data_IF_580084424314
#
_entry.id   IF_580084424314
#
_cell.length_a   1.000
_cell.length_b   1.000
_cell.length_c   1.000
_cell.angle_alpha   90.00
_cell.angle_beta   90.00
_cell.angle_gamma   90.00
#
_symmetry.space_group_name_H-M   'P 1'
#
loop_
_entity.id
_entity.type
_entity.pdbx_description
1 polymer ?
#
# COMPACT_ATOMS: atom_id res chain seq x y z
N UNK A 1 22.64 19.90 -1.67
CA UNK A 1 21.25 19.22 -1.81
C UNK A 1 21.67 17.51 -1.01
N UNK A 2 20.95 16.77 -0.12
CA UNK A 2 21.35 15.67 -0.04
C UNK A 2 20.55 14.53 -0.66
N UNK A 3 21.55 13.58 -1.01
CA UNK A 3 20.67 12.79 -1.70
C UNK A 3 20.05 11.60 -0.91
N UNK A 4 18.65 11.60 -0.83
CA UNK A 4 17.69 10.62 -0.34
C UNK A 4 18.89 9.16 -0.59
N UNK A 5 18.71 9.27 0.90
CA UNK A 5 19.15 7.83 0.98
C UNK A 5 17.97 6.68 0.88
N UNK A 6 18.14 6.03 -0.56
CA UNK A 6 17.26 4.67 -0.63
C UNK A 6 17.71 3.86 0.20
N UNK A 7 16.52 3.04 0.42
CA UNK A 7 16.76 1.43 1.71
C UNK A 7 15.99 0.87 0.35
N UNK A 8 16.50 -0.43 0.75
CA UNK A 8 15.90 -1.89 0.14
C UNK A 8 15.93 -2.57 1.58
N UNK A 9 14.50 -3.12 1.52
CA UNK A 9 14.19 -3.84 2.48
C UNK A 9 13.58 -5.25 2.13
N UNK A 10 14.03 -6.33 2.68
CA UNK A 10 13.44 -7.73 2.11
C UNK A 10 12.21 -7.83 2.95
N UNK A 11 11.19 -8.39 2.48
CA UNK A 11 9.80 -8.68 3.51
C UNK A 11 10.34 -9.29 5.05
N UNK A 12 11.32 -9.70 5.11
CA UNK A 12 11.79 -10.43 6.26
C UNK A 12 12.66 -8.73 7.04
N UNK A 13 12.81 -7.84 6.78
CA UNK A 13 13.22 -6.84 7.03
C UNK A 13 11.91 -5.70 7.56
N UNK A 14 11.11 -5.97 6.88
CA UNK A 14 10.05 -5.13 6.86
C UNK A 14 8.99 -5.91 7.91
N UNK A 15 9.53 -7.36 8.71
CA UNK A 15 8.85 -7.59 9.86
C UNK A 15 8.36 -6.71 11.01
N UNK A 16 9.39 -5.92 11.23
CA UNK A 16 9.58 -5.08 12.65
C UNK A 16 9.71 -3.33 11.43
N UNK A 17 8.59 -2.78 11.47
CA UNK A 17 8.29 -1.22 10.70
C UNK A 17 9.00 -0.39 11.77
N UNK A 18 9.20 -0.32 12.99
CA UNK A 18 9.37 0.52 14.17
C UNK A 18 11.02 1.04 13.71
N UNK A 19 11.26 0.26 12.92
CA UNK A 19 12.98 0.29 12.53
C UNK A 19 12.52 1.71 11.58
N UNK A 20 11.86 2.19 10.90
CA UNK A 20 11.68 3.09 9.17
C UNK A 20 12.03 4.32 10.64
N UNK A 21 10.77 4.62 11.07
CA UNK A 21 11.11 6.10 11.92
C UNK A 21 12.70 6.16 12.63
N UNK A 22 13.18 5.22 13.22
CA UNK A 22 14.41 5.04 13.58
C UNK A 22 15.42 5.10 13.01
N UNK A 23 15.45 5.16 11.58
CA UNK A 23 16.81 5.15 10.47
C UNK A 23 15.99 6.35 10.01
N UNK A 24 15.28 7.39 10.18
CA UNK A 24 15.05 8.65 9.57
C UNK A 24 14.65 8.78 8.47
N UNK A 25 13.67 7.07 8.03
CA UNK A 25 12.68 6.93 6.69
C UNK A 25 11.17 7.69 6.89
N UNK A 26 11.79 8.20 5.80
CA UNK A 26 10.07 9.26 5.71
C UNK A 26 9.50 8.73 4.75
N UNK A 27 10.11 8.14 3.58
CA UNK A 27 8.88 7.40 2.67
C UNK A 27 9.63 5.51 1.94
N UNK A 28 8.36 4.89 1.98
CA UNK A 28 8.65 3.37 1.27
C UNK A 28 7.58 3.30 0.52
N UNK A 29 8.42 2.39 -0.79
CA UNK A 29 7.76 1.97 -1.81
C UNK A 29 7.90 0.74 -1.49
N UNK A 30 6.97 0.06 -1.85
CA UNK A 30 6.37 -1.34 -1.31
C UNK A 30 5.59 -1.79 -2.44
N UNK A 31 6.64 -3.34 -3.30
CA UNK A 31 5.92 -3.75 -4.63
C UNK A 31 6.07 -5.12 -4.61
N UNK A 32 6.72 -5.71 -3.57
CA UNK A 32 6.84 -7.26 -2.70
C UNK A 32 5.52 -7.76 -2.86
N UNK A 33 5.44 -8.69 -3.82
CA UNK A 33 4.09 -9.27 -3.88
C UNK A 33 3.55 -10.52 -2.43
N UNK A 34 5.06 -10.47 -1.81
CA UNK A 34 4.65 -11.48 -0.61
C UNK A 34 3.28 -10.41 0.38
N UNK A 35 3.92 -8.50 0.19
CA UNK A 35 2.97 -7.86 1.04
C UNK A 35 1.80 -7.76 0.16
N UNK A 36 1.94 -7.68 -1.10
CA UNK A 36 0.98 -6.52 -2.11
C UNK A 36 -0.01 -7.41 -2.86
N UNK A 37 0.63 -8.91 -2.79
CA UNK A 37 -0.11 -9.85 -3.56
C UNK A 37 -1.36 -10.65 -3.32
N UNK A 38 -1.63 -10.59 -1.75
CA UNK A 38 -2.61 -11.22 -1.02
C UNK A 38 -3.03 -10.14 -0.10
N UNK A 39 -4.44 -10.17 -0.01
CA UNK A 39 -5.55 -9.23 1.04
C UNK A 39 -5.39 -9.09 2.14
N UNK A 40 -5.18 -10.37 2.62
CA UNK A 40 -4.51 -11.03 4.31
C UNK A 40 -2.93 -10.21 4.78
N UNK A 41 -1.99 -10.90 3.86
CA UNK A 41 -0.95 -9.94 3.85
C UNK A 41 -0.67 -8.60 3.89
N UNK A 42 -1.92 -7.85 2.67
CA UNK A 42 -1.63 -6.35 2.33
C UNK A 42 -2.16 -6.14 4.24
N UNK A 43 -3.60 -6.67 4.26
CA UNK A 43 -4.22 -5.95 5.70
C UNK A 43 -3.60 -6.45 6.89
N UNK A 44 -2.63 -7.12 6.88
CA UNK A 44 -1.70 -7.29 8.02
C UNK A 44 -0.40 -6.19 8.39
N UNK A 45 0.29 -5.65 6.90
CA UNK A 45 1.34 -5.13 7.11
C UNK A 45 0.65 -3.91 7.24
N UNK A 46 -0.83 -3.16 6.82
CA UNK A 46 -1.21 -2.05 6.64
C UNK A 46 -1.54 -1.94 8.75
N UNK A 47 -2.03 -2.89 9.20
CA UNK A 47 -2.60 -2.74 10.65
C UNK A 47 -1.04 -2.61 11.33
N UNK A 48 0.43 -3.39 11.03
CA UNK A 48 1.49 -2.80 11.38
C UNK A 48 2.27 -1.65 11.47
N UNK A 49 2.21 -1.04 10.22
CA UNK A 49 2.04 0.62 9.88
C UNK A 49 1.89 1.66 10.31
N UNK A 50 0.15 1.40 10.64
CA UNK A 50 0.01 2.19 11.43
C UNK A 50 0.00 2.36 13.06
N UNK A 51 0.15 1.16 13.41
CA UNK A 51 0.71 1.02 14.72
C UNK A 51 2.35 1.18 15.04
N UNK A 52 2.74 0.96 14.24
CA UNK A 52 4.54 1.06 14.11
C UNK A 52 5.18 2.66 13.49
N UNK A 53 4.78 3.08 12.50
CA UNK A 53 4.95 3.74 11.34
C UNK A 53 4.21 4.61 10.77
N UNK A 54 3.49 5.21 11.64
CA UNK A 54 2.01 5.81 10.80
C UNK A 54 2.81 7.30 9.98
N UNK A 55 3.77 7.55 10.78
CA UNK A 55 4.85 9.09 9.95
C UNK A 55 5.06 8.54 8.44
N UNK A 56 5.35 7.62 8.14
CA UNK A 56 6.30 7.04 6.96
C UNK A 56 4.87 7.42 5.72
N UNK A 57 5.08 7.92 4.73
CA UNK A 57 4.91 8.35 3.30
C UNK A 57 4.93 6.79 2.60
N UNK A 58 4.19 5.74 2.09
CA UNK A 58 3.73 4.39 1.52
C UNK A 58 3.73 4.81 0.46
N UNK A 59 4.09 4.07 -0.28
CA UNK A 59 3.40 3.85 -1.85
C UNK A 59 3.79 2.74 -2.26
N UNK A 60 2.61 1.70 -2.66
CA UNK A 60 1.82 0.27 -2.49
C UNK A 60 1.42 0.17 -4.00
N UNK A 61 2.04 -0.94 -4.75
CA UNK A 61 2.34 -1.32 -6.15
C UNK A 61 1.05 -2.55 -5.58
N UNK A 62 -0.11 -2.31 -6.12
CA UNK A 62 -1.43 -3.66 -6.22
C UNK A 62 -2.02 -4.30 -6.64
N UNK A 63 -3.20 -5.16 -6.86
CA UNK A 63 -4.17 -5.42 -7.74
C UNK A 63 -5.31 -4.84 -7.12
N UNK A 64 -6.13 -4.66 -8.08
CA UNK A 64 -7.42 -3.76 -7.42
C UNK A 64 -8.55 -5.17 -6.57
N UNK A 65 -8.22 -6.61 -6.78
CA UNK A 65 -8.31 -7.51 -5.83
C UNK A 65 -8.42 -7.32 -4.62
N UNK A 66 -7.63 -6.62 -4.00
CA UNK A 66 -7.04 -6.90 -2.78
C UNK A 66 -7.85 -5.66 -2.13
N UNK A 67 -8.60 -4.66 -2.43
CA UNK A 67 -9.65 -3.65 -1.94
C UNK A 67 -10.83 -3.65 -1.72
N UNK A 68 -10.95 -4.06 0.07
CA UNK A 68 -12.34 -3.85 0.41
C UNK A 68 -12.46 -2.87 1.37
N UNK A 69 -13.55 -2.57 2.29
CA UNK A 69 -13.94 -1.59 2.94
C UNK A 69 -12.27 -1.64 4.85
N UNK A 70 -12.54 -2.51 4.80
CA UNK A 70 -11.26 -3.01 5.77
C UNK A 70 -10.13 -2.26 5.28
N UNK A 71 -9.35 -2.52 4.19
CA UNK A 71 -8.54 -1.60 3.78
C UNK A 71 -8.69 -0.65 3.34
N UNK A 72 -9.52 -0.40 3.24
CA UNK A 72 -9.64 1.24 2.74
C UNK A 72 -9.67 2.11 3.86
N UNK A 73 -10.11 1.52 5.29
CA UNK A 73 -9.99 2.48 6.27
C UNK A 73 -8.77 2.54 6.85
N UNK A 74 -7.57 1.03 6.71
CA UNK A 74 -6.51 1.20 7.52
C UNK A 74 -5.47 2.68 6.32
N UNK A 75 -5.94 2.67 4.77
CA UNK A 75 -5.51 3.58 3.95
C UNK A 75 -5.69 4.63 4.53
N UNK A 76 -6.95 4.95 4.83
CA UNK A 76 -6.89 6.57 5.33
C UNK A 76 -6.62 6.58 6.29
N UNK A 77 -5.78 6.22 7.60
CA UNK A 77 -5.03 6.69 8.65
C UNK A 77 -4.07 6.65 8.25
N UNK A 78 -3.03 6.14 6.98
CA UNK A 78 -1.67 6.18 6.76
C UNK A 78 -1.57 7.51 5.46
N UNK A 79 -0.41 7.85 5.50
CA UNK A 79 -0.19 8.93 4.57
C UNK A 79 0.17 7.89 3.23
N UNK A 80 -0.58 7.41 2.41
CA UNK A 80 -0.61 6.94 1.28
C UNK A 80 -0.54 7.12 -0.03
N UNK A 81 -0.11 6.62 -1.21
CA UNK A 81 -0.17 6.56 -2.46
C UNK A 81 -0.33 5.12 -3.20
N UNK A 82 -1.46 4.74 -3.86
CA UNK A 82 -1.67 3.83 -4.35
C UNK A 82 -1.60 3.88 -5.89
N UNK A 83 -0.86 2.78 -6.53
CA UNK A 83 -0.74 2.60 -7.76
C UNK A 83 -1.11 0.92 -8.22
N UNK A 84 -2.19 1.08 -8.57
CA UNK A 84 -3.15 0.24 -9.07
C UNK A 84 -2.69 -0.50 -10.52
N UNK A 85 -1.90 -1.93 -10.00
CA UNK A 85 -1.61 -2.80 -11.37
C UNK A 85 -2.65 -3.21 -12.30
N UNK A 86 -2.66 -2.47 -13.22
CA UNK A 86 -3.20 -2.66 -14.71
C UNK A 86 -3.35 -3.88 -15.13
N UNK A 87 -4.30 -5.01 -14.95
CA UNK A 87 -3.72 -6.74 -15.31
C UNK A 87 -4.91 -6.98 -16.46
N UNK A 88 -4.97 -8.01 -17.11
CA UNK A 88 -6.03 -8.53 -18.36
C UNK A 88 -6.91 -9.35 -17.50
N UNK A 89 -6.81 -8.98 -16.20
CA UNK A 89 -8.39 -9.60 -15.32
C UNK A 89 -9.17 -8.22 -15.26
N UNK A 90 -8.12 -7.36 -14.73
CA UNK A 90 -9.21 -5.47 -14.22
C UNK A 90 -9.91 -5.36 -15.74
N UNK A 91 -9.15 -5.70 -16.93
CA UNK A 91 -9.99 -5.46 -18.15
C UNK A 91 -11.32 -6.39 -18.21
N UNK A 92 -11.21 -7.61 -18.44
CA UNK A 92 -11.76 -8.58 -17.93
C UNK A 92 -13.10 -8.58 -17.38
N UNK A 93 -13.16 -8.01 -15.84
CA UNK A 93 -14.58 -8.06 -14.87
C UNK A 93 -14.16 -6.57 -14.38
N UNK A 94 -14.53 -6.15 -15.77
CA UNK A 94 -14.36 -4.24 -15.95
C UNK A 94 -15.82 -4.02 -14.63
N UNK A 95 -16.55 -4.29 -14.48
CA UNK A 95 -17.83 -4.16 -13.03
C UNK A 95 -17.34 -4.33 -11.98
N UNK A 96 -16.17 -4.97 -11.25
CA UNK A 96 -16.04 -5.44 -10.33
C UNK A 96 -14.88 -4.11 -10.16
N UNK A 97 -13.85 -4.57 -10.74
CA UNK A 97 -13.06 -3.31 -11.24
C UNK A 97 -13.39 -1.95 -10.79
N UNK A 98 -14.71 -1.81 -11.80
CA UNK A 98 -15.32 0.37 -11.07
C UNK A 98 -15.92 -0.03 -9.69
N UNK A 99 -16.40 -1.06 -9.20
CA UNK A 99 -16.89 -0.96 -7.65
C UNK A 99 -15.77 -0.94 -7.14
N UNK A 100 -14.68 -1.33 -7.30
CA UNK A 100 -13.51 -1.31 -6.07
C UNK A 100 -12.78 0.66 -6.38
N UNK A 101 -12.95 0.96 -7.66
CA UNK A 101 -12.56 2.70 -7.80
C UNK A 101 -13.18 2.97 -7.49
N UNK A 102 -14.55 2.83 -6.99
CA UNK A 102 -15.82 3.32 -6.56
C UNK A 102 -15.78 3.62 -5.15
N UNK A 103 -15.18 2.43 -4.50
CA UNK A 103 -14.95 2.24 -2.70
C UNK A 103 -13.48 3.40 -2.98
N UNK A 104 -13.10 2.87 -3.41
CA UNK A 104 -11.48 4.27 -2.88
C UNK A 104 -12.32 5.34 -3.25
N UNK A 105 -12.51 5.96 -3.99
CA UNK A 105 -13.12 6.99 -4.40
C UNK A 105 -13.92 7.52 -3.09
N UNK A 106 -14.52 6.88 -2.38
CA UNK A 106 -15.48 7.32 -1.17
C UNK A 106 -15.21 7.37 -0.26
N UNK A 107 -13.96 6.53 0.11
CA UNK A 107 -13.03 6.73 1.01
C UNK A 107 -11.78 7.83 0.94
N UNK A 108 -12.30 8.13 -0.08
CA UNK A 108 -11.20 9.54 -0.16
C UNK A 108 -9.67 9.05 -0.56
N UNK A 109 -9.27 7.77 -0.70
CA UNK A 109 -7.79 7.21 -1.04
C UNK A 109 -7.34 7.95 -1.83
N UNK A 110 -6.05 8.36 -2.52
CA UNK A 110 -5.30 8.61 -3.51
C UNK A 110 -4.85 7.73 -4.24
N UNK A 111 -5.17 7.69 -5.84
CA UNK A 111 -4.96 6.69 -6.58
C UNK A 111 -4.46 7.10 -7.82
N UNK A 112 -3.17 6.10 -8.17
CA UNK A 112 -3.02 6.22 -9.80
C UNK A 112 -3.09 4.79 -10.45
N UNK A 113 -2.62 4.69 -11.37
CA UNK A 113 -2.41 3.31 -12.37
C UNK A 113 -1.39 3.09 -12.73
N UNK A 114 -0.52 1.85 -13.11
CA UNK A 114 0.68 1.72 -13.46
C UNK A 114 0.20 0.95 -14.25
#
# INVERSE_FOLDING_TARGET
>A
MAVPKEYRFSAKELSDLSKLPELGVTSLRVDDDAITGSKNSFLFFLKQAVEKAPEVFYTFYVDYGVFDKEICAFLTELSVSLQIVLTEKSLADSKNFQRKIELLNRNGVVFGFD
#
